data_IF_798871113309
#
_entry.id   IF_798871113309
#
_cell.length_a   1.000
_cell.length_b   1.000
_cell.length_c   1.000
_cell.angle_alpha   90.00
_cell.angle_beta   90.00
_cell.angle_gamma   90.00
#
_symmetry.space_group_name_H-M   'P 1'
#
loop_
_entity.id
_entity.type
_entity.pdbx_description
1 polymer ?
#
# COMPACT_ATOMS: atom_id res chain seq x y z
N UNK A 1 -7.73 26.47 21.65
CA UNK A 1 -7.75 25.66 20.70
C UNK A 1 -7.64 26.48 19.42
N UNK A 2 -7.27 27.30 18.96
CA UNK A 2 -7.51 28.36 17.84
C UNK A 2 -6.68 29.06 16.73
N UNK A 3 -5.32 28.69 16.98
CA UNK A 3 -3.74 28.83 16.82
C UNK A 3 -3.56 28.58 15.50
N UNK A 4 -4.38 28.15 14.99
CA UNK A 4 -4.37 27.63 13.37
C UNK A 4 -5.04 27.84 12.20
N UNK A 5 -5.91 29.06 12.30
CA UNK A 5 -7.09 29.55 11.29
C UNK A 5 -6.46 30.81 10.99
N UNK A 6 -5.59 30.55 9.63
CA UNK A 6 -5.71 32.06 9.59
C UNK A 6 -5.25 32.09 8.43
N UNK A 7 -6.11 31.79 7.14
CA UNK A 7 -6.41 32.09 5.77
C UNK A 7 -7.66 32.71 4.79
N UNK A 8 -7.25 34.10 4.59
CA UNK A 8 -8.33 34.13 3.72
C UNK A 8 -8.61 33.40 2.56
N UNK A 9 -9.53 33.25 2.28
CA UNK A 9 -10.53 32.15 0.88
C UNK A 9 -10.49 33.07 -0.26
N UNK A 10 -9.91 33.06 -1.53
CA UNK A 10 -9.83 33.61 -2.62
C UNK A 10 -10.53 32.40 -3.46
N UNK A 11 -11.79 32.42 -3.39
CA UNK A 11 -12.59 31.09 -4.53
C UNK A 11 -12.22 31.93 -6.20
N UNK A 12 -11.42 30.67 -6.54
CA UNK A 12 -11.07 31.10 -8.45
C UNK A 12 -12.17 29.85 -8.06
N UNK A 13 -13.00 30.91 -9.59
CA UNK A 13 -14.01 29.94 -9.93
C UNK A 13 -13.74 28.70 -11.19
N UNK A 14 -12.62 28.52 -11.18
CA UNK A 14 -12.22 27.37 -12.06
C UNK A 14 -12.34 25.95 -11.71
N UNK A 15 -12.73 26.25 -10.35
CA UNK A 15 -13.30 25.03 -9.59
C UNK A 15 -14.38 23.80 -10.47
N UNK A 16 -15.13 23.84 -10.71
CA UNK A 16 -16.16 23.24 -11.38
C UNK A 16 -15.80 22.37 -12.84
N UNK A 17 -14.49 22.37 -13.03
CA UNK A 17 -13.68 21.32 -13.84
C UNK A 17 -12.67 20.60 -13.38
N UNK A 18 -12.60 20.97 -12.25
CA UNK A 18 -11.80 20.24 -11.59
C UNK A 18 -12.24 19.16 -10.45
N UNK A 19 -13.59 18.88 -10.43
CA UNK A 19 -13.93 17.89 -9.18
C UNK A 19 -13.88 16.80 -9.78
N UNK A 20 -13.84 15.99 -11.20
CA UNK A 20 -13.74 14.67 -12.03
C UNK A 20 -12.37 14.27 -11.22
N UNK A 21 -11.39 15.73 -11.92
CA UNK A 21 -9.52 14.99 -11.71
C UNK A 21 -9.38 14.97 -10.36
N UNK A 22 -9.89 15.54 -9.61
CA UNK A 22 -9.71 15.19 -8.13
C UNK A 22 -10.37 14.37 -7.76
N UNK A 23 -11.31 13.79 -8.28
CA UNK A 23 -12.28 12.51 -7.70
C UNK A 23 -11.13 10.94 -8.06
N UNK A 24 -11.03 11.25 -9.41
CA UNK A 24 -10.42 10.40 -9.66
C UNK A 24 -8.46 10.41 -9.34
N UNK A 25 -7.74 11.41 -9.12
CA UNK A 25 -7.07 11.81 -8.21
C UNK A 25 -6.76 10.74 -6.85
N UNK A 26 -8.09 10.71 -6.62
CA UNK A 26 -8.39 9.89 -4.78
C UNK A 26 -8.34 8.29 -5.32
N UNK A 27 -8.42 7.72 -6.34
CA UNK A 27 -9.12 6.07 -6.59
C UNK A 27 -7.32 5.53 -6.15
N UNK A 28 -6.47 6.16 -6.80
CA UNK A 28 -4.89 5.29 -6.42
C UNK A 28 -4.70 5.53 -4.59
N UNK A 29 -5.21 6.50 -4.40
CA UNK A 29 -5.11 6.72 -3.10
C UNK A 29 -5.62 5.87 -2.03
N UNK A 30 -7.04 5.57 -2.74
CA UNK A 30 -7.93 4.48 -2.16
C UNK A 30 -7.64 3.36 -2.31
N UNK A 31 -7.58 2.74 -3.30
CA UNK A 31 -6.66 1.61 -3.43
C UNK A 31 -5.51 0.98 -3.56
N UNK A 32 -4.32 1.99 -3.05
CA UNK A 32 -3.24 1.56 -2.19
C UNK A 32 -3.82 1.53 -0.87
N UNK A 33 -4.27 2.08 0.24
CA UNK A 33 -4.71 2.29 1.49
C UNK A 33 -5.56 0.83 1.74
N UNK A 34 -6.57 0.56 0.57
CA UNK A 34 -7.70 -0.53 0.88
C UNK A 34 -6.52 -2.09 0.03
N UNK A 35 -5.12 -2.43 -0.07
CA UNK A 35 -4.08 -3.53 -0.10
C UNK A 35 -4.26 -4.68 0.24
N UNK A 36 -5.13 -5.17 0.93
CA UNK A 36 -5.57 -6.58 1.51
C UNK A 36 -4.93 -7.94 0.91
N UNK A 37 -5.21 -7.50 -0.30
CA UNK A 37 -4.76 -8.73 -0.89
C UNK A 37 -3.22 -9.16 -0.96
N UNK A 38 -2.29 -8.28 -0.53
CA UNK A 38 -1.23 -9.36 -0.16
C UNK A 38 -1.11 -9.70 0.91
N UNK A 39 -1.61 -8.99 2.00
CA UNK A 39 -1.44 -9.68 3.13
C UNK A 39 -2.41 -10.82 3.45
N UNK A 40 -3.28 -11.11 2.67
CA UNK A 40 -4.67 -12.28 2.54
C UNK A 40 -4.26 -13.62 2.61
N UNK A 41 -2.79 -13.74 1.84
CA UNK A 41 -2.24 -14.81 1.75
C UNK A 41 -1.40 -15.33 2.94
N UNK A 42 -0.81 -14.45 3.93
CA UNK A 42 -0.44 -14.74 4.86
C UNK A 42 -1.35 -15.04 5.89
N UNK A 43 -2.18 -14.27 6.13
CA UNK A 43 -3.58 -14.72 6.92
C UNK A 43 -4.05 -15.63 6.45
N UNK A 44 -4.51 -16.12 5.73
CA UNK A 44 -5.49 -17.72 5.13
C UNK A 44 -4.05 -18.86 5.56
N UNK A 45 -2.95 -18.58 5.58
CA UNK A 45 -1.98 -19.30 5.82
C UNK A 45 -1.62 -19.73 7.21
N UNK A 46 -1.76 -18.79 7.93
CA UNK A 46 -1.76 -18.43 10.00
C UNK A 46 -3.42 -18.91 9.92
N UNK A 47 -4.34 -19.35 9.43
CA UNK A 47 -6.14 -19.52 10.24
C UNK A 47 -5.87 -21.08 10.21
N UNK A 48 -6.16 -21.10 11.47
CA UNK A 48 -6.48 -22.94 12.48
C UNK A 48 -8.13 -22.67 11.21
N UNK A 49 -7.54 -24.14 10.32
CA UNK A 49 -8.51 -24.51 9.61
C UNK A 49 -9.49 -23.52 8.54
N UNK A 50 -8.61 -23.36 7.65
CA UNK A 50 -9.30 -22.50 6.57
C UNK A 50 -10.33 -22.56 5.52
N UNK A 51 -11.25 -22.57 5.83
CA UNK A 51 -13.00 -22.55 4.86
C UNK A 51 -12.90 -20.51 4.17
N UNK A 52 -13.28 -20.92 2.92
CA UNK A 52 -13.50 -20.42 1.54
C UNK A 52 -14.50 -19.06 2.56
N UNK A 53 -15.28 -19.42 3.10
CA UNK A 53 -16.41 -18.83 3.93
C UNK A 53 -15.93 -17.79 5.08
N UNK A 54 -15.11 -18.53 5.70
CA UNK A 54 -14.96 -17.97 6.95
C UNK A 54 -13.72 -16.97 6.70
N UNK A 55 -12.91 -17.20 5.79
CA UNK A 55 -11.79 -16.40 5.27
C UNK A 55 -12.22 -15.25 4.84
N UNK A 56 -13.84 -15.19 3.73
CA UNK A 56 -14.42 -13.77 3.14
C UNK A 56 -14.69 -13.65 4.21
N UNK A 57 -15.77 -14.17 5.56
CA UNK A 57 -16.22 -13.27 6.50
C UNK A 57 -15.28 -12.25 7.04
N UNK A 58 -14.21 -12.89 7.57
CA UNK A 58 -13.00 -12.24 8.54
C UNK A 58 -13.06 -10.92 7.43
N UNK A 59 -12.09 -11.41 6.22
CA UNK A 59 -12.09 -10.42 5.20
C UNK A 59 -12.51 -8.97 5.03
N UNK A 60 -14.07 -9.37 5.14
CA UNK A 60 -15.17 -8.59 4.66
C UNK A 60 -15.09 -7.30 5.95
N UNK A 61 -15.20 -8.25 7.50
CA UNK A 61 -15.20 -7.46 8.43
C UNK A 61 -13.58 -6.89 9.01
N UNK A 62 -13.02 -7.09 8.14
CA UNK A 62 -11.33 -6.27 8.36
C UNK A 62 -11.78 -5.12 7.82
N UNK A 63 -11.99 -5.29 6.57
CA UNK A 63 -12.51 -4.03 5.54
C UNK A 63 -12.92 -3.14 5.68
N UNK A 64 -14.18 -3.64 7.02
CA UNK A 64 -15.57 -2.34 7.06
C UNK A 64 -14.58 -2.22 8.01
N UNK A 65 -14.12 -2.38 8.91
CA UNK A 65 -13.02 -1.70 9.97
C UNK A 65 -12.44 -1.05 9.47
N UNK A 66 -10.97 -1.01 8.66
CA UNK A 66 -10.49 -0.18 8.34
C UNK A 66 -10.79 0.56 7.24
N UNK A 67 -12.26 0.49 6.55
CA UNK A 67 -13.05 1.98 6.17
C UNK A 67 -13.70 3.18 7.58
N UNK A 68 -14.03 2.40 8.15
CA UNK A 68 -14.39 3.44 8.93
C UNK A 68 -13.54 3.88 9.92
N UNK A 69 -12.24 3.52 10.24
CA UNK A 69 -11.35 3.71 10.94
C UNK A 69 -10.81 5.07 9.76
N UNK A 70 -10.59 4.66 8.51
CA UNK A 70 -9.77 5.68 7.58
C UNK A 70 -11.01 6.84 7.27
N UNK A 71 -12.22 6.40 6.98
CA UNK A 71 -13.18 7.31 6.90
C UNK A 71 -12.99 8.69 8.31
N UNK A 72 -13.00 8.36 9.19
CA UNK A 72 -13.13 8.75 10.21
C UNK A 72 -11.86 10.01 10.87
N UNK A 73 -10.97 8.95 10.37
CA UNK A 73 -9.33 9.97 10.59
C UNK A 73 -9.20 10.54 8.87
N UNK A 74 -9.85 10.48 8.17
CA UNK A 74 -9.76 11.82 6.53
C UNK A 74 -10.71 12.57 7.04
N UNK A 75 -11.62 12.86 7.93
CA UNK A 75 -13.00 13.39 8.06
C UNK A 75 -11.96 14.51 9.37
N UNK A 76 -12.04 13.91 10.24
CA UNK A 76 -10.93 14.94 11.38
C UNK A 76 -9.77 15.58 11.18
N UNK A 77 -9.05 15.21 9.30
CA UNK A 77 -8.18 15.73 8.59
C UNK A 77 -8.66 16.67 8.38
N UNK A 78 -9.73 16.32 7.21
CA UNK A 78 -9.98 17.44 6.54
C UNK A 78 -10.70 18.76 7.46
N UNK A 79 -11.37 18.46 8.78
CA UNK A 79 -12.06 19.44 9.41
C UNK A 79 -10.99 20.37 10.12
N UNK A 80 -9.62 19.19 10.78
CA UNK A 80 -8.16 20.37 11.36
C UNK A 80 -7.63 21.32 10.30
N UNK A 81 -7.76 21.06 9.19
CA UNK A 81 -6.86 21.96 7.79
C UNK A 81 -7.79 22.48 6.77
N UNK A 82 -8.96 22.03 6.77
CA UNK A 82 -9.72 22.74 5.18
C UNK A 82 -8.72 22.22 4.27
N UNK A 83 -9.26 23.03 3.22
CA UNK A 83 -8.21 22.88 1.80
C UNK A 83 -6.85 23.13 1.51
N UNK A 84 -6.29 23.34 3.16
CA UNK A 84 -4.66 23.75 2.80
C UNK A 84 -3.93 22.00 3.62
N UNK A 85 -4.36 20.43 2.95
CA UNK A 85 -3.73 19.95 3.50
C UNK A 85 -2.90 19.57 2.49
N UNK A 86 -1.74 19.15 2.83
CA UNK A 86 -0.68 18.48 2.17
C UNK A 86 -0.93 17.18 2.02
N UNK A 87 -0.07 16.62 1.15
CA UNK A 87 -0.25 14.60 0.57
C UNK A 87 0.24 14.37 2.26
N UNK A 88 0.96 14.81 2.39
CA UNK A 88 1.46 14.49 3.81
C UNK A 88 1.08 15.07 4.96
N UNK A 89 -0.02 14.75 5.91
CA UNK A 89 -0.34 15.62 7.07
C UNK A 89 0.34 16.11 7.75
N UNK A 90 1.04 15.16 8.31
CA UNK A 90 2.16 15.62 9.30
C UNK A 90 3.00 16.55 9.15
N UNK A 91 3.40 17.07 8.03
CA UNK A 91 4.25 18.13 7.46
C UNK A 91 3.31 19.52 7.60
N UNK A 92 2.02 19.78 7.65
CA UNK A 92 1.07 20.69 8.07
C UNK A 92 1.36 20.59 9.57
N UNK A 93 1.95 19.75 10.62
CA UNK A 93 2.29 20.34 12.33
C UNK A 93 3.41 21.01 12.13
N UNK A 94 3.17 21.98 13.02
CA UNK A 94 4.68 22.05 13.44
C UNK A 94 5.77 21.66 14.17
N UNK A 95 6.78 21.06 13.63
CA UNK A 95 7.93 20.10 14.03
C UNK A 95 8.16 20.76 15.75
N UNK A 96 7.85 21.60 16.30
CA UNK A 96 8.06 21.79 17.79
C UNK A 96 6.89 21.25 18.58
N UNK A 97 5.90 21.01 18.11
CA UNK A 97 4.49 19.73 19.00
C UNK A 97 5.14 18.58 19.12
N UNK A 98 4.84 17.99 20.27
CA UNK A 98 5.30 17.00 21.35
C UNK A 98 4.56 15.95 20.24
N UNK A 99 3.32 16.45 20.16
CA UNK A 99 1.89 15.00 19.77
C UNK A 99 2.80 14.69 18.36
N UNK A 100 2.92 15.53 17.32
CA UNK A 100 2.90 15.89 15.84
C UNK A 100 4.79 14.50 15.81
N UNK A 101 5.51 15.14 16.42
CA UNK A 101 6.72 14.21 16.74
C UNK A 101 6.42 12.71 17.17
N UNK A 102 5.87 12.89 18.02
CA UNK A 102 5.96 11.19 18.58
C UNK A 102 5.17 10.68 17.60
N UNK A 103 4.23 10.98 16.92
CA UNK A 103 3.43 10.51 15.73
C UNK A 103 4.24 10.29 14.41
N UNK A 104 5.25 11.16 14.46
CA UNK A 104 6.38 11.05 13.28
C UNK A 104 7.20 9.91 13.62
N UNK A 105 7.37 9.82 14.76
CA UNK A 105 8.75 9.18 15.38
C UNK A 105 7.70 7.41 15.49
N UNK A 106 6.48 6.74 15.91
CA UNK A 106 5.97 6.20 15.48
C UNK A 106 5.65 5.08 14.33
N UNK A 107 5.46 6.23 12.97
CA UNK A 107 4.88 5.80 11.57
C UNK A 107 6.51 5.53 11.36
N UNK A 108 7.66 5.99 11.78
CA UNK A 108 8.83 5.95 11.32
C UNK A 108 9.17 4.00 11.84
N UNK A 109 9.23 4.00 12.92
CA UNK A 109 8.86 2.63 13.37
C UNK A 109 8.27 1.41 12.72
N UNK A 110 6.48 1.69 12.52
CA UNK A 110 5.86 0.92 11.94
C UNK A 110 6.30 0.97 10.92
N UNK A 111 6.88 1.83 9.74
CA UNK A 111 7.48 1.81 8.40
C UNK A 111 8.38 0.74 8.34
N UNK A 112 9.55 1.20 9.20
CA UNK A 112 10.67 -0.07 9.37
C UNK A 112 10.27 -1.29 9.41
N UNK A 113 9.65 -1.49 10.46
CA UNK A 113 8.92 -2.99 10.61
C UNK A 113 8.28 -3.36 9.60
N UNK A 114 7.02 -2.68 8.82
CA UNK A 114 6.74 -3.37 7.45
C UNK A 114 7.38 -3.48 6.34
N UNK A 115 8.62 -2.81 6.30
CA UNK A 115 9.50 -2.92 5.54
C UNK A 115 10.66 -4.10 5.45
N UNK A 116 10.58 -4.56 6.51
CA UNK A 116 11.61 -6.00 7.12
C UNK A 116 10.78 -6.82 6.56
N UNK A 117 9.37 -7.05 6.77
CA UNK A 117 8.17 -7.86 7.17
C UNK A 117 7.74 -8.12 5.13
N UNK A 118 7.71 -7.08 4.49
CA UNK A 118 7.56 -7.13 2.58
C UNK A 118 8.76 -7.65 2.06
N UNK A 119 10.55 -7.04 3.16
CA UNK A 119 11.23 -7.70 2.18
C UNK A 119 11.56 -9.78 2.76
N UNK A 120 11.28 -9.64 3.60
CA UNK A 120 11.34 -10.96 3.49
C UNK A 120 10.23 -11.76 3.22
N UNK A 121 8.92 -11.41 2.95
CA UNK A 121 7.80 -11.90 1.57
C UNK A 121 8.37 -11.95 0.54
N UNK A 122 8.61 -10.67 0.12
CA UNK A 122 8.98 -10.81 -1.56
C UNK A 122 10.63 -11.77 -1.69
N UNK A 123 11.49 -11.96 -0.98
CA UNK A 123 12.67 -12.58 -1.08
C UNK A 123 11.90 -14.24 -1.22
N UNK A 124 11.13 -14.61 -0.47
CA UNK A 124 10.68 -15.90 -0.43
C UNK A 124 9.30 -16.27 -1.54
N UNK A 125 8.76 -15.04 -2.22
CA UNK A 125 8.36 -15.14 -3.69
C UNK A 125 8.90 -14.90 -4.80
N UNK A 126 10.25 -14.31 -4.91
CA UNK A 126 11.08 -14.18 -5.92
C UNK A 126 11.86 -15.44 -5.55
N UNK A 127 12.00 -16.32 -4.70
CA UNK A 127 12.98 -17.19 -4.96
C UNK A 127 12.36 -18.62 -5.34
N UNK A 128 10.80 -18.39 -4.93
CA UNK A 128 9.78 -19.69 -5.20
C UNK A 128 9.52 -19.11 -7.27
N UNK A 129 9.71 -18.15 -7.36
CA UNK A 129 8.99 -18.23 -9.08
C UNK A 129 10.62 -18.27 -9.47
N UNK A 130 11.80 -17.89 -9.55
CA UNK A 130 12.84 -18.19 -9.61
C UNK A 130 13.52 -19.94 -9.93
N UNK A 131 13.18 -20.85 -8.97
CA UNK A 131 13.24 -21.97 -8.59
C UNK A 131 12.36 -22.79 -9.68
N UNK A 132 11.05 -22.40 -9.48
CA UNK A 132 10.01 -23.20 -10.78
C UNK A 132 10.25 -22.87 -12.02
N UNK A 133 11.15 -21.47 -12.16
CA UNK A 133 11.51 -20.71 -13.95
C UNK A 133 12.11 -21.53 -14.26
N UNK A 134 13.40 -21.89 -13.42
CA UNK A 134 14.81 -22.75 -13.69
C UNK A 134 15.13 -24.36 -13.52
N UNK A 135 13.60 -24.48 -12.72
CA UNK A 135 13.46 -25.63 -12.56
C UNK A 135 15.38 -25.98 -12.00
N UNK A 136 15.26 -26.13 -10.96
CA UNK A 136 16.65 -25.61 -10.41
C UNK A 136 16.61 -27.00 -8.89
N UNK A 137 17.78 -27.86 -9.58
CA UNK A 137 17.85 -29.28 -8.40
C UNK A 137 18.41 -28.52 -6.93
N UNK A 138 17.64 -29.31 -5.87
CA UNK A 138 17.69 -29.11 -4.55
C UNK A 138 19.25 -28.96 -3.76
N UNK A 139 19.99 -29.44 -4.19
CA UNK A 139 21.42 -29.28 -4.20
C UNK A 139 22.11 -28.00 -4.30
N UNK A 140 21.68 -27.44 -5.26
CA UNK A 140 22.27 -26.03 -5.61
C UNK A 140 21.62 -25.25 -5.13
N UNK A 141 21.07 -24.96 -4.15
CA UNK A 141 19.65 -23.78 -3.92
C UNK A 141 20.51 -23.59 -2.70
N UNK A 142 21.83 -24.72 -1.47
CA UNK A 142 21.72 -24.48 -0.64
C UNK A 142 23.41 -23.82 -0.51
N UNK A 143 24.37 -24.24 -1.81
CA UNK A 143 25.55 -23.22 -2.04
C UNK A 143 25.73 -21.71 -2.04
N UNK A 144 24.57 -21.52 -2.97
CA UNK A 144 24.20 -20.10 -2.97
C UNK A 144 23.68 -19.22 -2.53
N UNK A 145 23.00 -19.70 -1.33
CA UNK A 145 22.19 -19.27 -0.40
C UNK A 145 22.60 -17.62 0.03
N UNK A 146 23.46 -17.86 0.58
CA UNK A 146 24.53 -16.57 1.40
C UNK A 146 24.58 -15.14 0.30
N UNK A 147 25.02 -15.83 -0.73
CA UNK A 147 25.31 -14.78 -2.12
C UNK A 147 23.98 -14.21 -2.63
N UNK A 148 23.42 -15.16 -3.03
CA UNK A 148 21.67 -14.80 -3.38
C UNK A 148 21.02 -13.63 -2.18
N UNK A 149 21.01 -14.12 -1.08
CA UNK A 149 20.50 -13.68 0.02
C UNK A 149 21.06 -12.00 0.34
N UNK A 150 22.60 -11.59 0.18
CA UNK A 150 22.79 -9.98 -0.02
C UNK A 150 22.46 -9.44 -0.93
N UNK A 151 23.03 -9.98 -2.47
CA UNK A 151 22.09 -10.14 -3.68
C UNK A 151 20.71 -9.39 -3.88
N UNK A 152 20.17 -10.09 -3.13
CA UNK A 152 18.73 -9.30 -3.28
C UNK A 152 18.40 -8.41 -2.23
N UNK A 153 18.93 -8.27 -1.21
CA UNK A 153 18.87 -7.68 -0.02
C UNK A 153 19.46 -6.29 -1.16
N UNK A 154 20.64 -6.06 -1.31
CA UNK A 154 21.45 -5.21 -2.47
C UNK A 154 20.62 -4.26 -3.18
N UNK A 155 20.12 -5.19 -4.04
CA UNK A 155 18.92 -4.71 -5.05
C UNK A 155 17.55 -4.29 -4.95
N UNK A 156 17.26 -4.83 -3.52
CA UNK A 156 16.01 -3.97 -3.12
C UNK A 156 16.25 -2.82 -2.29
N UNK A 157 17.34 -2.86 -2.00
CA UNK A 157 17.87 -1.15 -1.23
C UNK A 157 18.16 -0.75 -2.57
N UNK A 158 18.84 -0.32 -3.77
CA UNK A 158 19.08 0.28 -4.58
C UNK A 158 18.08 0.17 -5.37
N UNK A 159 17.23 -0.49 -5.12
CA UNK A 159 15.87 -0.19 -6.16
C UNK A 159 14.79 0.65 -5.52
N UNK A 160 14.75 0.65 -4.32
CA UNK A 160 14.25 1.70 -3.15
C UNK A 160 14.62 3.16 -3.16
N UNK A 161 15.57 2.74 -3.11
CA UNK A 161 17.05 4.35 -2.74
C UNK A 161 16.31 5.09 -4.17
N UNK A 162 16.97 4.63 -5.61
CA UNK A 162 16.39 4.76 -6.86
C UNK A 162 15.15 5.11 -7.30
N UNK A 163 13.76 4.90 -6.61
CA UNK A 163 12.84 5.07 -6.71
C UNK A 163 12.55 6.69 -5.36
N UNK A 164 13.03 6.62 -4.24
CA UNK A 164 12.98 7.20 -3.33
C UNK A 164 13.82 8.90 -3.81
N UNK A 165 14.97 8.86 -4.87
CA UNK A 165 15.36 9.86 -5.50
C UNK A 165 14.28 10.21 -6.37
N UNK A 166 13.89 9.46 -7.10
CA UNK A 166 12.59 9.89 -8.73
C UNK A 166 11.73 10.69 -8.05
N UNK A 167 10.86 10.27 -6.63
CA UNK A 167 9.49 10.39 -6.51
C UNK A 167 9.69 11.43 -4.83
N UNK A 168 9.71 12.16 -4.87
CA UNK A 168 9.93 13.40 -4.03
C UNK A 168 8.72 13.89 -3.04
N UNK A 169 7.77 12.71 -3.72
CA UNK A 169 6.80 13.76 -2.49
C UNK A 169 5.77 12.20 -2.37
N UNK A 170 5.17 12.13 -1.23
CA UNK A 170 4.39 10.81 -1.02
C UNK A 170 3.14 10.84 -2.00
N UNK A 171 2.35 12.11 -2.38
CA UNK A 171 1.25 11.85 -2.92
C UNK A 171 1.31 10.82 -4.26
N UNK A 172 2.85 11.14 -5.20
CA UNK A 172 2.73 11.10 -6.27
C UNK A 172 3.37 9.32 -5.90
N UNK A 173 4.12 8.87 -5.00
CA UNK A 173 4.53 7.59 -4.71
C UNK A 173 3.55 6.52 -4.71
N UNK A 174 2.07 7.29 -4.00
CA UNK A 174 0.94 6.20 -3.54
C UNK A 174 0.01 6.95 -4.78
N UNK A 175 0.24 7.34 -5.49
CA UNK A 175 -0.70 7.53 -7.02
C UNK A 175 0.15 6.44 -7.81
N UNK A 176 1.53 5.95 -7.93
CA UNK A 176 1.93 5.26 -8.62
C UNK A 176 1.71 3.77 -7.83
N UNK A 177 1.98 3.54 -7.11
CA UNK A 177 1.87 2.09 -6.33
C UNK A 177 0.51 1.48 -6.43
N UNK A 178 -0.41 2.92 -6.13
CA UNK A 178 -1.88 2.48 -6.02
C UNK A 178 -2.44 2.41 -7.72
N UNK A 179 -1.86 2.73 -8.43
CA UNK A 179 -2.14 2.60 -9.78
C UNK A 179 -1.90 0.64 -10.49
N UNK A 180 -0.62 0.75 -9.48
CA UNK A 180 -0.28 -0.69 -10.02
C UNK A 180 -1.28 -1.83 -9.00
N UNK A 181 -1.45 -1.11 -7.58
CA UNK A 181 -2.73 -2.30 -6.98
C UNK A 181 -3.71 -2.54 -7.93
N UNK A 182 -4.50 -0.80 -8.34
CA UNK A 182 -5.44 -0.93 -8.82
C UNK A 182 -5.72 -1.97 -10.18
N UNK A 183 -4.31 -1.80 -10.74
CA UNK A 183 -4.30 -2.67 -12.04
C UNK A 183 -4.22 -4.55 -11.77
N UNK A 184 -3.77 -4.99 -10.57
CA UNK A 184 -3.91 -6.17 -10.02
C UNK A 184 -5.12 -6.36 -9.40
N UNK A 185 -5.57 -5.43 -8.91
CA UNK A 185 -7.18 -5.72 -8.05
C UNK A 185 -8.23 -5.98 -9.18
N UNK A 186 -8.23 -5.32 -10.07
CA UNK A 186 -9.23 -5.34 -11.24
C UNK A 186 -8.99 -6.75 -12.34
N UNK A 187 -7.85 -7.20 -12.68
CA UNK A 187 -7.10 -7.43 -13.91
C UNK A 187 -7.09 -9.09 -13.01
N UNK A 188 -6.94 -9.39 -11.95
CA UNK A 188 -6.80 -11.27 -11.28
C UNK A 188 -8.61 -11.60 -11.15
N UNK A 189 -9.59 -10.93 -10.56
CA UNK A 189 -10.82 -11.45 -10.67
C UNK A 189 -11.27 -11.86 -11.95
N UNK A 190 -11.07 -10.35 -12.77
CA UNK A 190 -11.64 -10.99 -14.36
C UNK A 190 -11.09 -11.74 -15.11
N UNK A 191 -9.93 -12.21 -14.77
CA UNK A 191 -8.62 -13.27 -15.65
C UNK A 191 -9.25 -14.69 -15.08
N UNK A 192 -9.95 -14.59 -13.46
CA UNK A 192 -10.20 -15.97 -13.14
C UNK A 192 -11.40 -16.12 -13.38
N UNK A 193 -12.33 -15.26 -13.62
CA UNK A 193 -13.94 -15.78 -13.99
C UNK A 193 -13.58 -16.08 -15.70
N UNK A 194 -13.01 -15.66 -16.67
CA UNK A 194 -12.66 -15.52 -17.93
C UNK A 194 -11.74 -17.26 -18.19
N UNK A 195 -10.90 -17.27 -17.46
CA UNK A 195 -10.27 -18.69 -17.46
C UNK A 195 -11.39 -19.91 -16.96
N UNK A 196 -12.51 -20.14 -15.67
CA UNK A 196 -13.70 -20.62 -16.23
C UNK A 196 -14.33 -20.39 -16.35
N UNK A 197 -14.80 -19.37 -17.49
CA UNK A 197 -16.23 -19.17 -18.08
C UNK A 197 -15.39 -19.64 -19.86
N UNK A 198 -13.95 -20.34 -19.93
CA UNK A 198 -13.48 -20.80 -21.15
C UNK A 198 -13.78 -22.49 -21.04
N UNK A 199 -14.65 -22.51 -21.94
CA UNK A 199 -15.34 -24.71 -21.84
C UNK A 199 -13.73 -24.87 -21.98
N UNK A 200 -13.44 -26.20 -21.22
CA UNK A 200 -12.81 -27.04 -21.51
C UNK A 200 -12.86 -27.61 -22.69
N UNK A 201 -12.42 -27.18 -23.93
CA UNK A 201 -12.25 -28.15 -24.96
C UNK A 201 -11.81 -29.65 -24.03
N UNK A 202 -12.72 -30.67 -24.54
CA UNK A 202 -12.15 -31.77 -24.34
C UNK A 202 -10.96 -32.51 -25.24
#
# INVERSE_FOLDING_TARGET
>A
MSQYYTGKYTYDSSSKQFYWVNAFAAVPVICFGFQCHVTSVAVLAEMHNPTLKRFAIVTALSTLICTVIYSVTGAYGFLTFGHSVKSDILVNYNPKDGAATAARAVIVVVVFSTYAICHFVGRSAFLGLWIKLRKLTVHEIEVWENKRRIVTSLVWFFSSLGLAIVVPTIGKAIAIVGGFAAHFIFTFPGGLVLLWASPVVS
#
